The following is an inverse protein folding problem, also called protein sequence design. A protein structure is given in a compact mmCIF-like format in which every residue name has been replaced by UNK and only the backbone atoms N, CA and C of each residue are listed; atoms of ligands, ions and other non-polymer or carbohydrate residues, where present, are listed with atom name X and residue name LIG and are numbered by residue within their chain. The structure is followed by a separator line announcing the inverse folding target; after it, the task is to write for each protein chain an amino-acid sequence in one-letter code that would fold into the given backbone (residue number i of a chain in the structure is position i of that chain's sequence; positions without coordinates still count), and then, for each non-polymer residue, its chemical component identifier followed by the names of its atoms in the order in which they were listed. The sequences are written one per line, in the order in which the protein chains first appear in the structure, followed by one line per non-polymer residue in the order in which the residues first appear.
data_IF_003282639769
#
_entry.id   IF_003282639769
#
_cell.length_a   1.000
_cell.length_b   1.000
_cell.length_c   1.000
_cell.angle_alpha   90.00
_cell.angle_beta   90.00
_cell.angle_gamma   90.00
#
_symmetry.space_group_name_H-M   'P 1'
#
loop_
_entity.id
_entity.type
_entity.pdbx_description
1 polymer ?
#
# COMPACT_ATOMS: atom_id res chain seq x y z
N UNK A 1 21.04 7.60 -26.70
CA UNK A 1 21.16 8.46 -25.34
C UNK A 1 19.49 8.21 -24.24
N UNK A 2 18.61 8.67 -25.00
CA UNK A 2 17.41 8.90 -24.56
C UNK A 2 16.63 7.61 -24.17
N UNK A 3 16.86 6.46 -24.60
CA UNK A 3 16.75 5.22 -25.11
C UNK A 3 16.96 4.76 -23.35
N UNK A 4 18.29 4.82 -24.14
CA UNK A 4 19.12 3.84 -22.74
C UNK A 4 18.58 4.50 -21.03
N UNK A 5 18.49 6.20 -20.92
CA UNK A 5 18.00 6.51 -19.50
C UNK A 5 17.04 6.29 -19.19
N UNK A 6 15.78 5.87 -20.46
CA UNK A 6 14.37 5.55 -19.79
C UNK A 6 14.75 4.22 -19.50
N UNK A 7 15.65 2.79 -19.83
CA UNK A 7 15.72 2.30 -19.73
C UNK A 7 16.26 1.94 -18.59
N UNK A 8 17.15 2.87 -17.79
CA UNK A 8 17.62 2.67 -16.65
C UNK A 8 16.84 3.04 -15.47
N UNK A 9 15.97 4.05 -15.86
CA UNK A 9 14.96 4.59 -15.24
C UNK A 9 14.10 3.48 -14.76
N UNK A 10 13.42 2.40 -16.02
CA UNK A 10 12.78 1.57 -15.16
C UNK A 10 13.12 0.23 -14.66
N UNK A 11 14.45 0.03 -14.96
CA UNK A 11 15.26 -1.33 -14.38
C UNK A 11 15.68 -0.45 -12.77
N UNK A 12 15.70 0.41 -12.68
CA UNK A 12 16.13 1.17 -11.11
C UNK A 12 14.80 1.07 -10.33
N UNK A 13 13.53 1.07 -11.10
CA UNK A 13 12.20 0.92 -10.44
C UNK A 13 11.59 -0.08 -10.20
N UNK A 14 12.11 -1.08 -11.27
CA UNK A 14 11.90 -2.99 -10.88
C UNK A 14 13.34 -3.45 -9.96
N UNK A 15 14.63 -2.69 -9.64
CA UNK A 15 15.35 -3.65 -8.75
C UNK A 15 14.68 -3.18 -7.46
N UNK A 16 14.29 -1.80 -7.32
CA UNK A 16 13.78 -1.74 -6.00
C UNK A 16 12.46 -2.41 -5.77
N UNK A 17 11.47 -2.65 -6.19
CA UNK A 17 10.39 -3.59 -5.95
C UNK A 17 10.78 -5.09 -5.57
N UNK A 18 11.86 -5.27 -6.32
CA UNK A 18 12.40 -6.77 -5.82
C UNK A 18 13.45 -6.59 -4.75
N UNK A 19 13.95 -5.59 -4.39
CA UNK A 19 14.29 -5.47 -3.48
C UNK A 19 13.47 -5.55 -2.05
N UNK A 20 12.92 -4.39 -2.22
CA UNK A 20 11.76 -4.57 -0.61
C UNK A 20 11.16 -6.02 -0.31
N UNK A 21 10.78 -6.53 -2.06
CA UNK A 21 9.97 -8.21 -2.27
C UNK A 21 10.43 -8.71 -1.44
N UNK A 22 12.11 -8.87 -1.73
CA UNK A 22 12.50 -9.80 -1.02
C UNK A 22 13.39 -9.93 0.42
N UNK A 23 12.45 -8.82 1.04
CA UNK A 23 13.53 -8.62 2.49
C UNK A 23 12.40 -9.13 3.54
N UNK A 24 12.60 -9.58 4.49
CA UNK A 24 11.95 -9.79 5.45
C UNK A 24 11.15 -9.48 6.49
N UNK A 25 10.07 -9.45 6.80
CA UNK A 25 8.81 -8.91 6.90
C UNK A 25 9.27 -8.07 8.37
N UNK A 26 10.11 -8.94 9.03
CA UNK A 26 10.80 -7.72 9.97
C UNK A 26 11.80 -6.66 10.05
N UNK A 27 12.49 -6.20 8.26
CA UNK A 27 12.97 -5.07 7.69
C UNK A 27 11.90 -4.55 6.64
N UNK A 28 11.60 -5.45 5.67
CA UNK A 28 10.09 -4.52 5.20
C UNK A 28 8.99 -3.94 5.88
N UNK A 29 8.78 -3.71 6.81
CA UNK A 29 7.78 -3.33 7.73
C UNK A 29 7.07 -2.16 6.97
N UNK A 30 5.72 -1.51 7.52
CA UNK A 30 5.01 -0.26 6.75
C UNK A 30 6.27 0.89 7.39
N UNK A 31 6.75 1.11 8.30
CA UNK A 31 7.47 2.19 8.34
C UNK A 31 8.33 2.20 7.34
N UNK A 32 9.08 1.16 7.12
CA UNK A 32 10.28 0.95 5.96
C UNK A 32 9.34 1.27 4.63
N UNK A 33 8.43 0.93 4.04
CA UNK A 33 8.17 1.09 2.96
C UNK A 33 7.65 2.80 2.97
N UNK A 34 6.87 2.99 4.23
CA UNK A 34 6.48 4.58 4.09
C UNK A 34 7.77 5.40 3.96
N UNK A 35 9.17 5.36 4.62
CA UNK A 35 10.77 5.97 4.47
C UNK A 35 11.17 6.01 2.63
N UNK A 36 10.83 4.60 2.14
CA UNK A 36 11.27 4.36 0.79
C UNK A 36 10.26 5.75 0.16
N UNK A 37 9.14 5.67 0.26
CA UNK A 37 7.94 6.67 -0.14
C UNK A 37 8.47 7.96 -0.48
N UNK A 38 9.36 8.36 1.25
CA UNK A 38 9.47 9.84 1.33
C UNK A 38 10.56 9.73 0.73
N UNK A 39 11.67 9.09 0.70
CA UNK A 39 12.93 9.21 0.12
C UNK A 39 12.47 9.50 -1.59
N UNK A 40 11.63 8.64 -2.07
CA UNK A 40 11.30 8.81 -3.83
C UNK A 40 10.97 10.04 -3.99
N UNK A 41 9.97 10.76 -3.24
CA UNK A 41 9.28 11.90 -2.97
C UNK A 41 10.39 12.75 -3.34
N UNK A 42 11.25 13.03 -2.45
CA UNK A 42 12.30 13.88 -2.20
C UNK A 42 12.81 14.37 -3.33
N UNK A 43 13.28 13.13 -3.37
CA UNK A 43 14.16 13.09 -5.32
C UNK A 43 13.18 13.38 -6.30
N UNK A 44 12.42 13.10 -6.44
CA UNK A 44 11.05 13.55 -7.87
C UNK A 44 10.09 14.45 -7.21
N UNK A 45 10.21 15.01 -6.15
CA UNK A 45 9.44 15.88 -6.16
C UNK A 45 8.30 16.11 -6.02
N UNK A 46 7.81 15.11 -5.58
CA UNK A 46 6.49 14.29 -5.16
C UNK A 46 5.73 14.69 -4.04
N UNK A 47 4.46 15.05 -3.99
CA UNK A 47 3.76 15.20 -2.35
C UNK A 47 4.13 13.61 -1.92
N UNK A 48 4.25 13.24 -0.39
CA UNK A 48 4.03 12.35 -0.18
C UNK A 48 3.36 12.29 1.22
N UNK A 49 2.42 11.72 1.90
CA UNK A 49 1.68 12.14 2.85
C UNK A 49 1.23 10.66 3.12
N UNK A 50 1.55 10.43 4.84
CA UNK A 50 1.97 9.06 5.82
C UNK A 50 0.63 9.36 6.30
N UNK A 51 -0.74 8.94 6.69
CA UNK A 51 -1.30 8.55 7.75
C UNK A 51 -0.84 7.64 8.85
N UNK A 52 -0.47 7.77 10.20
CA UNK A 52 -0.72 6.79 11.13
C UNK A 52 -1.92 5.96 11.54
N UNK A 53 -1.89 5.29 12.50
CA UNK A 53 -3.14 4.05 12.60
C UNK A 53 -4.17 5.71 13.49
N UNK A 54 -3.83 6.48 14.10
CA UNK A 54 -5.02 7.22 14.52
C UNK A 54 -5.93 7.71 13.68
N UNK A 55 -4.81 8.58 12.17
CA UNK A 55 -5.35 9.70 11.63
C UNK A 55 -5.93 8.52 10.72
N UNK A 56 -5.70 8.01 9.97
CA UNK A 56 -6.90 6.74 9.04
C UNK A 56 -7.80 6.32 9.80
N UNK A 57 -7.72 6.16 11.22
CA UNK A 57 -9.20 5.42 12.34
C UNK A 57 -9.63 6.75 12.20
N UNK A 58 -9.44 7.90 12.09
CA UNK A 58 -10.73 8.93 12.61
C UNK A 58 -10.80 9.35 11.66
N UNK A 59 -10.62 9.02 10.10
CA UNK A 59 -11.03 9.32 8.74
C UNK A 59 -12.06 8.12 8.69
N UNK A 60 -12.20 7.11 8.73
CA UNK A 60 -13.00 6.36 8.84
C UNK A 60 -12.48 4.80 8.36
N UNK A 61 -11.36 4.50 7.86
CA UNK A 61 -10.77 3.23 7.08
C UNK A 61 -10.65 2.09 8.02
N UNK A 62 -11.80 1.66 7.96
CA UNK A 62 -12.14 0.50 9.74
C UNK A 62 -11.80 -0.57 9.04
N UNK A 63 -11.76 -0.78 7.40
CA UNK A 63 -11.11 -2.19 7.38
C UNK A 63 -9.53 -2.34 6.91
N UNK A 64 -8.94 -1.17 7.02
CA UNK A 64 -7.37 -1.17 7.55
C UNK A 64 -7.13 -1.29 8.82
N UNK A 65 -8.02 -0.10 9.92
CA UNK A 65 -7.97 -0.66 11.06
C UNK A 65 -8.03 -2.06 11.71
N UNK A 66 -9.51 -2.57 11.41
CA UNK A 66 -9.47 -4.03 11.49
C UNK A 66 -8.90 -4.70 11.11
N UNK A 67 -7.55 -5.00 10.43
CA UNK A 67 -6.48 -5.98 9.88
C UNK A 67 -5.49 -5.29 10.46
N UNK A 68 -4.98 -4.16 11.53
CA UNK A 68 -4.11 -3.57 11.51
C UNK A 68 -4.22 -4.31 13.50
N UNK A 69 -5.19 -4.49 13.90
CA UNK A 69 -6.01 -4.77 14.87
C UNK A 69 -5.05 -5.59 15.94
N UNK A 70 -4.39 -7.02 15.20
CA UNK A 70 -3.98 -8.08 15.58
C UNK A 70 -2.25 -7.96 15.69
N UNK A 71 -1.38 -6.76 15.50
CA UNK A 71 -0.14 -6.25 15.44
C UNK A 71 0.49 -5.20 16.45
N UNK A 72 1.20 -5.13 16.83
CA UNK A 72 1.94 -3.90 17.37
C UNK A 72 2.62 -3.24 16.37
N UNK A 73 3.09 -3.77 15.25
CA UNK A 73 3.82 -2.89 13.79
C UNK A 73 3.08 -1.85 13.48
N UNK A 74 3.39 -0.81 13.76
CA UNK A 74 2.83 0.37 12.89
C UNK A 74 2.22 0.56 11.78
N UNK A 75 1.09 0.21 11.67
CA UNK A 75 0.17 0.06 10.06
C UNK A 75 0.43 1.71 9.40
N UNK A 76 0.56 1.85 8.30
CA UNK A 76 0.50 3.29 7.21
C UNK A 76 -0.67 2.98 6.36
N UNK A 77 -0.86 4.49 6.03
CA UNK A 77 -1.66 4.53 4.43
C UNK A 77 -0.39 5.80 4.19
N UNK A 78 -0.36 5.12 3.03
CA UNK A 78 0.46 5.88 2.11
C UNK A 78 0.19 6.87 1.37
N UNK A 79 0.58 7.90 0.77
CA UNK A 79 -0.30 8.66 -0.56
C UNK A 79 1.12 9.14 -1.58
N UNK A 80 1.16 8.85 -2.75
CA UNK A 80 2.76 9.55 -3.27
C UNK A 80 1.89 10.09 -4.62
N UNK A 81 2.15 11.63 -4.71
CA UNK A 81 1.03 12.45 -5.39
C UNK A 81 2.35 13.16 -6.46
N UNK A 82 2.27 12.81 -7.56
CA UNK A 82 2.92 13.55 -8.95
C UNK A 82 1.93 14.02 -9.70
N UNK A 83 2.28 15.20 -9.99
CA UNK A 83 1.62 15.96 -10.69
C UNK A 83 2.71 16.76 -12.22
N UNK A 84 2.82 15.96 -12.92
CA UNK A 84 3.76 16.44 -14.13
C UNK A 84 2.68 16.85 -15.26
N UNK A 85 1.64 16.84 -15.38
CA UNK A 85 0.31 17.69 -16.26
C UNK A 85 -0.57 18.40 -15.45
N UNK A 86 -1.26 18.77 -16.01
CA UNK A 86 -2.18 20.29 -15.82
C UNK A 86 -3.13 19.47 -14.81
N UNK A 87 -3.31 20.57 -13.45
CA UNK A 87 -4.21 19.87 -12.45
C UNK A 87 -5.58 19.36 -12.89
N UNK A 88 -6.13 20.19 -13.60
CA UNK A 88 -7.23 19.48 -14.59
C UNK A 88 -6.94 17.86 -15.35
N UNK A 89 -6.08 17.26 -15.37
CA UNK A 89 -6.34 16.34 -16.56
C UNK A 89 -5.94 15.18 -15.02
N UNK A 90 -6.96 14.30 -15.01
CA UNK A 90 -7.36 13.13 -14.07
C UNK A 90 -6.22 12.15 -13.90
N UNK A 91 -5.61 11.88 -12.80
CA UNK A 91 -4.93 11.09 -12.90
C UNK A 91 -5.13 9.63 -12.67
N UNK A 92 -3.82 8.87 -13.04
CA UNK A 92 -3.91 7.32 -13.06
C UNK A 92 -3.71 7.21 -11.83
N UNK A 93 -4.55 6.22 -10.89
CA UNK A 93 -4.04 5.73 -9.77
C UNK A 93 -3.61 4.66 -9.30
N UNK A 94 -2.49 4.19 -8.67
CA UNK A 94 -2.26 2.85 -8.46
C UNK A 94 -2.34 2.53 -6.80
N UNK A 95 -2.78 1.56 -6.63
CA UNK A 95 -3.13 0.83 -5.30
C UNK A 95 -2.67 -0.43 -5.27
N UNK A 96 -1.87 -0.55 -4.21
CA UNK A 96 -0.42 -1.54 -3.96
C UNK A 96 -0.89 -2.07 -2.39
N UNK A 97 -1.23 -3.35 -2.37
CA UNK A 97 -1.74 -4.49 -1.21
C UNK A 97 -0.19 -4.20 -0.44
N UNK A 98 -0.29 -3.87 0.81
CA UNK A 98 0.71 -3.61 1.50
C UNK A 98 1.00 -4.74 2.71
N UNK A 99 0.63 -5.82 2.84
CA UNK A 99 0.40 -6.90 3.54
C UNK A 99 2.12 -7.45 4.19
N UNK A 100 2.72 -6.64 5.09
CA UNK A 100 4.46 -7.08 4.95
C UNK A 100 4.74 -8.12 5.85
N UNK A 101 3.54 -8.42 6.22
CA UNK A 101 3.57 -10.12 6.71
C UNK A 101 1.74 -10.97 6.71
N UNK A 102 1.55 -11.88 6.35
CA UNK A 102 0.56 -12.40 6.46
C UNK A 102 0.17 -13.84 7.42
N UNK A 103 0.19 -13.65 8.13
CA UNK A 103 -0.04 -15.08 9.04
C UNK A 103 -1.48 -15.79 8.98
N UNK A 104 -2.33 -15.16 7.98
CA UNK A 104 -3.96 -15.25 8.00
C UNK A 104 -4.68 -14.71 9.33
N UNK A 105 -4.28 -14.41 10.26
CA UNK A 105 -4.58 -13.85 11.59
C UNK A 105 -4.94 -15.03 12.80
N UNK A 106 -6.49 -14.88 12.80
CA UNK A 106 -7.12 -16.04 13.75
C UNK A 106 -7.46 -16.94 12.96
N UNK A 107 -7.82 -16.56 11.22
CA UNK A 107 -8.01 -17.98 10.52
C UNK A 107 -6.18 -18.37 9.99
N UNK A 108 -5.83 -19.30 10.97
CA UNK A 108 -4.37 -18.68 10.62
C UNK A 108 -4.06 -20.04 9.11
N UNK A 109 -3.31 -19.63 8.68
CA UNK A 109 -2.37 -20.46 7.64
C UNK A 109 -1.55 -21.27 7.98
N UNK A 110 -1.73 -22.78 7.30
CA UNK A 110 -0.50 -23.86 7.51
C UNK A 110 0.77 -23.44 7.56
N UNK A 111 1.64 -24.06 8.67
CA UNK A 111 3.43 -23.71 8.75
C UNK A 111 3.99 -23.73 7.34
N UNK A 112 3.62 -24.82 6.46
CA UNK A 112 4.14 -24.35 5.28
C UNK A 112 4.25 -23.71 4.00
N UNK A 113 4.95 -23.24 4.07
CA UNK A 113 5.37 -21.75 2.79
C UNK A 113 5.05 -20.89 3.65
N UNK A 114 4.67 -20.60 5.04
CA UNK A 114 4.37 -19.39 5.66
C UNK A 114 5.34 -18.10 5.89
N UNK A 115 6.79 -18.42 5.77
CA UNK A 115 7.91 -17.40 5.40
C UNK A 115 7.74 -16.99 4.06
N UNK A 116 7.13 -17.34 2.78
CA UNK A 116 6.36 -16.81 1.65
C UNK A 116 5.69 -16.01 1.61
N UNK A 117 5.06 -15.34 2.99
CA UNK A 117 4.16 -14.49 3.22
C UNK A 117 4.99 -13.04 3.18
N UNK A 118 5.92 -13.18 3.36
CA UNK A 118 6.85 -12.11 3.07
C UNK A 118 6.68 -10.99 2.00
N UNK A 119 6.27 -11.71 1.18
CA UNK A 119 5.84 -11.16 0.05
C UNK A 119 4.31 -10.36 -0.29
N UNK A 120 3.58 -11.12 0.55
CA UNK A 120 2.27 -10.62 0.67
C UNK A 120 1.96 -8.61 -0.10
N UNK A 121 3.24 -7.96 0.42
CA UNK A 121 3.48 -6.67 0.14
C UNK A 121 3.72 -6.25 -1.22
N UNK A 122 4.35 -7.28 -2.62
CA UNK A 122 5.07 -7.39 -3.67
C UNK A 122 4.28 -6.34 -4.38
N UNK A 123 2.47 -5.94 -4.34
CA UNK A 123 1.56 -4.88 -4.91
C UNK A 123 2.29 -3.29 -4.50
N UNK A 124 2.69 -3.07 -3.36
CA UNK A 124 3.18 -2.13 -2.68
C UNK A 124 4.57 -2.03 -3.16
N UNK A 125 5.33 -2.93 -3.62
CA UNK A 125 6.47 -3.26 -4.20
C UNK A 125 6.69 -2.24 -5.62
N UNK A 126 5.39 -2.58 -6.52
CA UNK A 126 5.41 -2.69 -7.24
C UNK A 126 4.81 -1.12 -7.82
N UNK A 127 4.26 -0.10 -6.67
CA UNK A 127 3.95 1.03 -6.55
C UNK A 127 4.78 1.96 -6.32
N UNK A 128 5.89 1.38 -5.25
CA UNK A 128 7.31 2.20 -5.02
C UNK A 128 8.39 2.00 -6.03
N UNK A 129 8.13 1.02 -6.89
CA UNK A 129 9.15 1.09 -8.14
C UNK A 129 8.72 1.94 -9.06
N UNK A 130 7.44 1.70 -9.99
CA UNK A 130 6.91 2.38 -10.56
C UNK A 130 6.84 3.96 -10.56
N UNK A 131 6.52 4.35 -8.78
CA UNK A 131 7.27 6.10 -8.53
C UNK A 131 8.01 6.38 -8.35
N UNK A 132 9.49 5.50 -8.40
CA UNK A 132 11.23 5.74 -8.48
C UNK A 132 11.24 6.13 -10.33
N UNK A 133 10.75 5.25 -10.58
CA UNK A 133 11.00 5.66 -12.04
C UNK A 133 10.05 6.95 -12.80
N UNK A 134 9.02 7.05 -12.44
CA UNK A 134 8.27 8.11 -12.53
C UNK A 134 9.03 9.26 -11.90
N UNK A 135 9.68 9.30 -10.83
CA UNK A 135 10.62 10.23 -10.44
C UNK A 135 11.56 10.93 -11.31
N UNK A 136 12.29 9.53 -11.82
CA UNK A 136 14.00 9.63 -12.60
C UNK A 136 13.18 10.03 -14.29
N UNK A 137 11.95 9.87 -14.20
CA UNK A 137 11.54 9.83 -15.44
C UNK A 137 10.73 11.74 -16.02
N UNK A 138 10.24 11.99 -14.84
CA UNK A 138 9.18 12.88 -14.76
C UNK A 138 8.34 13.33 -15.97
N UNK A 139 7.58 12.20 -16.43
CA UNK A 139 6.27 12.25 -17.70
C UNK A 139 5.36 13.26 -17.51
N UNK A 140 4.67 13.92 -18.30
CA UNK A 140 3.79 14.65 -18.28
C UNK A 140 2.38 14.01 -18.03
N UNK A 141 2.18 13.63 -17.12
CA UNK A 141 1.14 12.78 -16.85
C UNK A 141 0.86 12.68 -15.45
N UNK A 142 -0.60 12.69 -14.33
CA UNK A 142 -1.02 12.07 -12.85
C UNK A 142 -0.95 11.70 -12.87
N UNK A 143 -0.13 10.97 -11.34
CA UNK A 143 0.03 9.63 -10.65
C UNK A 143 -0.03 10.03 -9.47
N UNK A 144 -0.98 9.10 -8.83
CA UNK A 144 -1.24 8.66 -7.51
C UNK A 144 -0.59 7.48 -6.58
N UNK A 145 0.28 6.90 -6.47
CA UNK A 145 0.32 5.83 -5.85
C UNK A 145 -0.17 5.94 -4.37
N UNK A 146 -0.84 4.69 -4.36
CA UNK A 146 -1.60 4.59 -2.99
C UNK A 146 -1.44 3.32 -2.18
N UNK A 147 -1.21 3.06 -0.95
CA UNK A 147 -0.34 1.95 -0.06
C UNK A 147 -1.07 1.92 1.14
N UNK A 148 -2.02 0.89 0.99
CA UNK A 148 -2.35 0.97 2.60
C UNK A 148 -1.49 -0.58 2.81
N UNK A 149 -0.80 -0.34 4.57
CA UNK A 149 0.35 -1.47 4.51
C UNK A 149 -0.02 -1.37 6.28
N UNK A 150 0.40 -2.81 6.50
CA UNK A 150 -0.04 -3.22 7.89
C UNK A 150 0.53 -4.65 7.92
N UNK A 151 0.87 -5.59 9.49
CA UNK A 151 0.59 -7.12 8.81
C UNK A 151 -0.63 -7.43 9.49
N UNK A 152 -0.79 -8.80 8.70
CA UNK A 152 -1.94 -9.64 9.91
C UNK A 152 -1.59 -10.79 10.12
N UNK A 153 -1.92 -10.37 11.64
CA UNK A 153 -1.26 -11.03 12.91
C UNK A 153 -2.52 -11.61 13.98
N UNK A 154 -2.33 -12.80 14.72
CA UNK A 154 -3.43 -13.26 15.56
C UNK A 154 -2.98 -12.97 16.95
N UNK A 155 -2.64 -11.53 17.18
CA UNK A 155 -2.47 -10.73 18.48
C UNK A 155 -3.96 -10.57 19.64
N UNK A 156 -3.63 -10.31 20.93
CA UNK A 156 -4.96 -10.26 21.84
C UNK A 156 -6.08 -9.22 21.14
N UNK A 157 -5.54 -8.57 20.02
CA UNK A 157 -7.06 -7.62 20.03
C UNK A 157 -7.33 -8.12 18.29
N UNK A 158 -6.41 -9.11 17.27
CA UNK A 158 -6.96 -9.55 16.09
C UNK A 158 -8.78 -9.55 15.93
N UNK A 159 -8.80 -9.18 14.71
CA UNK A 159 -10.26 -8.88 14.17
C UNK A 159 -10.45 -10.45 14.25
N UNK A 160 -11.93 -10.80 14.37
CA UNK A 160 -12.32 -12.22 14.01
C UNK A 160 -13.22 -12.67 12.95
N UNK A 161 -13.58 -13.80 12.27
CA UNK A 161 -14.43 -14.78 11.72
C UNK A 161 -15.72 -14.05 12.76
N UNK A 162 -16.57 -13.66 12.08
CA UNK A 162 -17.81 -12.72 12.44
C UNK A 162 -18.31 -11.41 12.65
N UNK A 163 -16.66 -10.92 13.07
CA UNK A 163 -16.52 -9.11 12.85
C UNK A 163 -17.33 -8.62 12.01
N UNK A 164 -17.75 -7.50 11.97
CA UNK A 164 -18.22 -6.47 11.28
C UNK A 164 -17.68 -5.21 11.21
N UNK A 165 -16.61 -4.75 9.86
CA UNK A 165 -15.80 -3.45 9.89
C UNK A 165 -16.61 -3.15 8.66
N UNK A 166 -16.49 -1.62 9.33
CA UNK A 166 -16.62 -0.55 8.49
C UNK A 166 -16.12 0.07 7.46
N UNK A 167 -15.82 0.28 6.23
CA UNK A 167 -14.79 0.42 5.14
C UNK A 167 -15.09 1.95 5.08
N UNK A 168 -14.18 2.81 4.55
CA UNK A 168 -13.94 4.09 4.18
C UNK A 168 -15.19 4.47 3.31
N UNK A 169 -15.93 3.86 2.57
CA UNK A 169 -16.74 4.49 2.02
C UNK A 169 -17.96 4.15 2.64
N UNK A 170 -18.34 3.65 3.77
CA UNK A 170 -19.23 4.11 4.91
C UNK A 170 -20.20 2.19 4.76
N UNK A 171 -19.55 1.50 3.49
CA UNK A 171 -19.99 -0.02 4.02
C UNK A 171 -19.86 -0.79 4.63
N UNK A 172 -20.89 -1.89 5.33
CA UNK A 172 -19.76 -2.55 6.52
C UNK A 172 -19.78 -3.92 5.69
N UNK A 173 -18.39 -4.76 6.21
CA UNK A 173 -17.91 -6.03 5.44
C UNK A 173 -18.26 -7.07 6.47
N UNK A 174 -19.23 -8.16 6.57
CA UNK A 174 -18.78 -9.23 7.14
C UNK A 174 -17.66 -10.09 7.38
N UNK A 175 -16.84 -10.41 7.93
CA UNK A 175 -15.92 -11.26 8.38
C UNK A 175 -16.07 -12.36 7.65
N UNK A 176 -15.81 -13.76 7.26
CA UNK A 176 -15.60 -14.82 7.27
C UNK A 176 -14.49 -15.61 7.63
N UNK A 177 -13.41 -15.07 6.90
CA UNK A 177 -12.20 -15.46 6.90
C UNK A 177 -11.36 -14.33 6.87
N UNK A 178 -10.42 -14.25 8.25
CA UNK A 178 -9.36 -13.47 8.12
C UNK A 178 -8.39 -13.29 7.54
N UNK A 179 -7.89 -14.31 6.87
CA UNK A 179 -6.92 -14.89 5.34
C UNK A 179 -7.27 -14.05 4.49
N UNK A 180 -8.51 -13.44 4.61
CA UNK A 180 -8.47 -12.42 3.22
C UNK A 180 -9.04 -11.02 3.69
N UNK A 181 -7.65 -10.40 4.38
CA UNK A 181 -7.28 -9.36 4.79
C UNK A 181 -7.01 -7.99 3.71
N UNK A 182 -6.13 -8.54 2.91
CA UNK A 182 -5.55 -8.12 1.61
C UNK A 182 -7.13 -7.15 0.42
N UNK A 183 -7.84 -7.90 0.45
CA UNK A 183 -9.34 -6.83 -0.04
C UNK A 183 -9.96 -5.86 0.96
N UNK A 184 -9.75 -6.25 2.25
CA UNK A 184 -10.07 -5.04 3.11
C UNK A 184 -9.21 -4.06 3.54
N UNK A 185 -7.85 -3.91 3.44
CA UNK A 185 -7.29 -2.82 2.96
C UNK A 185 -7.09 -2.39 1.69
N UNK A 186 -7.31 -2.97 0.79
CA UNK A 186 -7.54 -2.22 -0.74
C UNK A 186 -8.79 -0.98 -0.48
N UNK A 187 -9.89 -2.08 -0.31
CA UNK A 187 -11.40 -1.42 -0.29
C UNK A 187 -11.27 0.16 0.52
N UNK A 188 -10.70 0.29 1.80
CA UNK A 188 -10.18 1.63 1.85
C UNK A 188 -9.58 2.13 0.89
N UNK A 189 -8.10 1.64 0.55
CA UNK A 189 -7.42 2.30 -0.63
C UNK A 189 -8.01 2.70 -1.87
N UNK A 190 -9.06 1.83 -2.61
CA UNK A 190 -9.90 2.02 -3.63
C UNK A 190 -11.20 3.10 -3.30
N UNK A 191 -11.31 2.85 -1.96
CA UNK A 191 -12.11 4.13 -1.81
C UNK A 191 -11.73 5.62 -1.63
N UNK A 192 -10.94 5.32 -1.06
CA UNK A 192 -9.80 6.80 -0.67
C UNK A 192 -9.46 7.51 -2.58
N UNK A 193 -8.90 6.51 -3.22
CA UNK A 193 -8.61 6.94 -4.77
C UNK A 193 -9.98 7.52 -4.91
N UNK A 194 -11.35 6.93 -5.20
CA UNK A 194 -12.57 7.17 -6.25
C UNK A 194 -12.41 8.67 -5.34
N UNK A 195 -13.00 8.46 -4.05
CA UNK A 195 -13.02 10.10 -2.75
C UNK A 195 -12.60 11.28 -3.69
N UNK A 196 -11.03 10.93 -3.78
CA UNK A 196 -10.41 12.24 -3.13
C UNK A 196 -9.94 12.84 -4.53
N UNK A 197 -9.66 11.83 -5.83
CA UNK A 197 -9.00 11.85 -6.71
C UNK A 197 -9.37 11.64 -8.48
N UNK A 198 -10.55 11.74 -8.75
CA UNK A 198 -11.72 11.05 -9.33
C UNK A 198 -10.89 10.81 -10.83
N UNK A 199 -10.23 9.36 -10.91
CA UNK A 199 -9.63 9.13 -11.59
C UNK A 199 -9.82 8.93 -12.85
N UNK A 200 -8.78 8.66 -14.05
CA UNK A 200 -8.93 8.16 -15.06
C UNK A 200 -9.35 6.93 -15.40
N UNK A 201 -8.13 5.95 -13.98
CA UNK A 201 -8.19 4.73 -14.23
C UNK A 201 -7.66 4.55 -12.69
N UNK A 202 -8.01 3.28 -11.94
CA UNK A 202 -7.47 2.68 -10.78
C UNK A 202 -6.75 1.13 -11.20
N UNK A 203 -5.18 1.00 -10.95
CA UNK A 203 -4.95 -0.40 -10.94
C UNK A 203 -4.51 -0.25 -9.56
#
# INVERSE_FOLDING_TARGET
QKAVKKGVAIANGVCLARDLDNRPGNVATPTHLAENAQAIGKSGGMKVTVFEREKFTKMGMGALAGVASGTKIPPKFILMEYWGAKKSAKPVVLVGKGLTFDSGGISIKPANRMDEMKYDMCGSGVVLGVMKAIAALSPKINIVGIIPSTENMSGDKAYRPGDILKAYNGKTIEILNTDAEGRLILADGLSYATKHYDPKYIL
#
